data_IF_474405702442
#
_entry.id   IF_474405702442
#
_cell.length_a   1.000
_cell.length_b   1.000
_cell.length_c   1.000
_cell.angle_alpha   90.00
_cell.angle_beta   90.00
_cell.angle_gamma   90.00
#
_symmetry.space_group_name_H-M   'P 1'
#
loop_
_entity.id
_entity.type
_entity.pdbx_description
1 polymer ?
#
# COMPACT_ATOMS: atom_id res chain seq x y z
N UNK A 1 -1.64 -33.79 -43.17
CA UNK A 1 -2.20 -32.40 -42.22
C UNK A 1 -2.98 -32.52 -41.47
N UNK A 2 -2.73 -32.50 -39.95
CA UNK A 2 -3.38 -32.35 -38.35
C UNK A 2 -2.65 -32.12 -37.44
N UNK A 3 -2.07 -30.89 -37.20
CA UNK A 3 -1.62 -30.35 -36.05
C UNK A 3 -1.82 -28.89 -35.84
N UNK A 4 -2.89 -27.85 -35.25
CA UNK A 4 -2.42 -27.25 -34.59
C UNK A 4 -3.75 -27.32 -33.08
N UNK A 5 -3.49 -28.42 -32.96
CA UNK A 5 -5.15 -28.30 -31.26
C UNK A 5 -4.20 -28.67 -30.24
N UNK A 6 -2.84 -28.28 -29.95
CA UNK A 6 -2.25 -28.30 -28.69
C UNK A 6 -2.16 -27.22 -28.81
N UNK A 7 -1.48 -26.55 -29.54
CA UNK A 7 -0.95 -24.91 -29.33
C UNK A 7 -2.65 -24.23 -28.22
N UNK A 8 -3.37 -24.11 -29.08
CA UNK A 8 -4.71 -23.48 -28.76
C UNK A 8 -4.78 -23.94 -27.15
N UNK A 9 -5.07 -25.19 -26.87
CA UNK A 9 -4.81 -25.62 -25.73
C UNK A 9 -4.48 -25.11 -24.43
N UNK A 10 -3.48 -24.54 -24.52
CA UNK A 10 -2.04 -24.32 -23.93
C UNK A 10 -2.75 -22.88 -23.44
N UNK A 11 -2.47 -22.01 -24.91
CA UNK A 11 -2.74 -20.87 -24.86
C UNK A 11 -4.39 -20.58 -23.90
N UNK A 12 -5.56 -21.37 -23.94
CA UNK A 12 -6.55 -21.57 -23.57
C UNK A 12 -6.20 -21.36 -22.01
N UNK A 13 -5.30 -22.60 -21.38
CA UNK A 13 -5.15 -22.78 -20.03
C UNK A 13 -4.26 -21.57 -19.79
N UNK A 14 -3.18 -21.14 -20.16
CA UNK A 14 -2.45 -20.13 -19.65
C UNK A 14 -3.78 -18.76 -19.31
N UNK A 15 -4.36 -18.23 -20.11
CA UNK A 15 -5.37 -17.23 -20.22
C UNK A 15 -5.94 -17.47 -18.90
N UNK A 16 -6.71 -18.65 -18.49
CA UNK A 16 -7.75 -19.27 -17.85
C UNK A 16 -6.92 -18.67 -16.49
N UNK A 17 -5.21 -18.97 -16.13
CA UNK A 17 -4.78 -19.32 -14.73
C UNK A 17 -4.51 -18.10 -14.41
N UNK A 18 -4.01 -16.79 -15.60
CA UNK A 18 -3.81 -15.76 -15.45
C UNK A 18 -5.06 -14.42 -14.74
N UNK A 19 -6.37 -15.14 -15.63
CA UNK A 19 -7.48 -14.81 -14.90
C UNK A 19 -8.00 -14.52 -13.39
N UNK A 20 -7.67 -16.14 -13.27
CA UNK A 20 -7.84 -16.46 -12.26
C UNK A 20 -7.14 -15.77 -10.64
N UNK A 21 -5.38 -15.30 -11.03
CA UNK A 21 -4.81 -14.57 -10.57
C UNK A 21 -5.11 -13.19 -10.08
N UNK A 22 -5.61 -12.56 -11.39
CA UNK A 22 -6.06 -11.39 -11.87
C UNK A 22 -7.11 -11.49 -10.61
N UNK A 23 -7.85 -12.29 -10.71
CA UNK A 23 -9.45 -12.11 -9.91
C UNK A 23 -8.96 -12.19 -8.54
N UNK A 24 -8.28 -12.93 -7.89
CA UNK A 24 -7.99 -13.74 -6.63
C UNK A 24 -7.18 -11.90 -6.41
N UNK A 25 -5.82 -11.54 -6.40
CA UNK A 25 -5.40 -10.32 -6.24
C UNK A 25 -6.26 -9.29 -6.13
N UNK A 26 -7.07 -9.11 -7.25
CA UNK A 26 -8.48 -8.17 -6.57
C UNK A 26 -9.68 -8.56 -5.67
N UNK A 27 -9.78 -9.52 -4.99
CA UNK A 27 -10.81 -9.96 -3.88
C UNK A 27 -9.81 -9.24 -2.94
N UNK A 28 -8.80 -9.83 -2.60
CA UNK A 28 -7.83 -9.46 -1.47
C UNK A 28 -7.55 -7.84 -1.64
N UNK A 29 -7.44 -7.30 -2.12
CA UNK A 29 -7.50 -5.40 -2.13
C UNK A 29 -8.80 -5.17 -2.20
N UNK A 30 -10.25 -5.83 -2.33
CA UNK A 30 -11.46 -5.07 -2.21
C UNK A 30 -11.73 -5.80 -0.48
N UNK A 31 -11.45 -6.39 -0.50
CA UNK A 31 -12.00 -6.39 1.22
C UNK A 31 -11.43 -5.71 2.35
N UNK A 32 -10.42 -4.55 1.85
CA UNK A 32 -10.05 -3.83 2.51
C UNK A 32 -11.14 -2.75 2.93
N UNK A 33 -11.10 -2.18 4.27
CA UNK A 33 -12.10 -1.08 4.48
C UNK A 33 -11.36 -0.06 4.43
N UNK A 34 -11.00 0.79 3.31
CA UNK A 34 -9.93 1.89 3.26
C UNK A 34 -10.94 2.78 3.71
N UNK A 35 -12.71 3.16 3.60
CA UNK A 35 -13.26 4.29 4.09
C UNK A 35 -12.86 4.61 5.74
N UNK A 36 -12.64 3.48 6.22
CA UNK A 36 -12.34 3.64 7.66
C UNK A 36 -11.38 4.24 8.22
N UNK A 37 -10.00 4.08 7.24
CA UNK A 37 -9.04 4.90 7.34
C UNK A 37 -8.74 5.85 6.74
N UNK A 38 -9.32 6.18 5.74
CA UNK A 38 -9.84 8.09 5.35
C UNK A 38 -10.64 8.79 6.41
N UNK A 39 -11.68 7.84 7.01
CA UNK A 39 -12.56 8.85 8.21
C UNK A 39 -11.32 9.32 8.93
N UNK A 40 -10.86 7.93 9.84
CA UNK A 40 -9.83 8.54 11.22
C UNK A 40 -8.87 9.16 10.49
N UNK A 41 -8.41 9.34 9.21
CA UNK A 41 -7.08 10.00 9.26
C UNK A 41 -7.55 11.73 8.66
N UNK A 42 -8.73 11.87 7.65
CA UNK A 42 -9.36 13.07 7.69
C UNK A 42 -9.64 14.00 9.35
N UNK A 43 -9.57 13.10 9.98
CA UNK A 43 -10.18 13.55 11.47
C UNK A 43 -8.73 14.28 12.14
N UNK A 44 -7.47 14.22 11.82
CA UNK A 44 -6.34 14.17 12.29
C UNK A 44 -5.06 14.78 11.22
N UNK A 45 -5.63 14.60 9.75
CA UNK A 45 -4.68 14.81 8.65
C UNK A 45 -3.93 16.64 9.17
N UNK A 46 -4.99 17.89 9.18
CA UNK A 46 -4.20 18.69 8.99
C UNK A 46 -3.56 19.43 10.18
N UNK A 47 -3.30 18.74 11.72
CA UNK A 47 -2.77 18.41 12.65
C UNK A 47 -1.78 17.41 12.74
N UNK A 48 -1.51 16.64 11.85
CA UNK A 48 -0.39 15.53 11.87
C UNK A 48 0.35 16.58 10.66
N UNK A 49 -0.13 17.22 9.27
CA UNK A 49 0.70 17.78 8.32
C UNK A 49 1.24 19.25 8.68
N UNK A 50 0.47 19.74 10.23
CA UNK A 50 1.25 21.32 10.68
C UNK A 50 2.41 20.70 11.48
N UNK A 51 2.37 19.58 11.97
CA UNK A 51 4.17 19.01 12.70
C UNK A 51 4.95 18.46 11.64
N UNK A 52 5.03 18.44 10.24
CA UNK A 52 6.33 18.27 9.60
C UNK A 52 6.94 19.82 9.74
N UNK A 53 7.91 19.27 9.89
CA UNK A 53 9.35 20.26 9.39
C UNK A 53 10.07 19.91 8.47
N UNK A 54 9.65 19.09 7.36
CA UNK A 54 10.81 18.68 6.57
C UNK A 54 9.36 19.02 5.07
N UNK A 55 9.24 20.32 4.81
CA UNK A 55 8.63 20.17 3.53
C UNK A 55 9.51 19.63 1.97
N UNK A 56 10.19 19.72 1.96
CA UNK A 56 11.03 19.98 0.95
C UNK A 56 11.87 18.28 0.55
N UNK A 57 11.32 17.19 1.77
CA UNK A 57 11.36 15.67 1.41
C UNK A 57 10.19 15.05 1.19
N UNK A 58 10.24 14.25 0.58
CA UNK A 58 8.72 13.50 0.36
C UNK A 58 9.44 11.67 0.48
N UNK A 59 8.61 11.24 1.77
CA UNK A 59 8.66 9.72 1.88
C UNK A 59 8.06 8.84 0.69
N UNK A 60 6.64 9.04 0.79
CA UNK A 60 5.78 8.63 -0.53
C UNK A 60 6.08 8.86 -1.53
N UNK A 61 7.17 9.69 -2.37
CA UNK A 61 7.32 10.27 -3.67
C UNK A 61 6.47 9.17 -5.05
N UNK A 62 5.94 10.01 -5.26
CA UNK A 62 4.75 9.09 -6.50
C UNK A 62 5.33 9.24 -7.29
N UNK A 63 6.03 10.18 -8.05
CA UNK A 63 7.16 9.79 -9.31
C UNK A 63 7.92 8.38 -9.23
N UNK A 64 8.95 8.59 -7.96
CA UNK A 64 10.01 7.93 -8.07
C UNK A 64 9.56 6.41 -7.18
N UNK A 65 7.98 6.18 -6.78
CA UNK A 65 8.09 4.82 -5.89
C UNK A 65 6.79 4.34 -6.73
N UNK A 66 5.43 4.90 -6.56
CA UNK A 66 4.07 4.67 -6.71
C UNK A 66 3.67 4.58 -7.93
N UNK A 67 4.04 5.75 -8.57
CA UNK A 67 3.88 5.92 -9.90
C UNK A 67 3.88 4.88 -11.22
N UNK A 68 5.25 4.36 -11.14
CA UNK A 68 5.82 3.22 -11.64
C UNK A 68 5.08 1.47 -11.62
N UNK A 69 3.91 1.82 -10.69
CA UNK A 69 3.93 -0.06 -10.05
C UNK A 69 3.18 -0.30 -10.88
N UNK A 70 3.35 -1.14 -11.39
CA UNK A 70 2.18 -2.33 -12.57
C UNK A 70 1.62 -3.73 -11.68
N UNK A 71 0.22 -3.25 -12.35
CA UNK A 71 -0.63 -3.96 -11.69
C UNK A 71 -0.39 -5.17 -10.78
N UNK A 72 0.53 -6.55 -11.08
CA UNK A 72 1.52 -7.43 -10.54
C UNK A 72 1.54 -6.93 -9.63
N UNK A 73 2.63 -6.00 -9.19
CA UNK A 73 2.99 -5.80 -8.45
C UNK A 73 2.16 -4.81 -7.18
N UNK A 74 1.21 -4.29 -7.24
CA UNK A 74 0.31 -3.46 -6.38
C UNK A 74 -0.11 -4.42 -5.09
N UNK A 75 -0.07 -5.75 -5.30
CA UNK A 75 -0.28 -6.70 -3.75
C UNK A 75 1.22 -6.31 -3.00
N UNK A 76 2.33 -6.49 -3.96
CA UNK A 76 3.40 -6.77 -2.84
C UNK A 76 3.85 -4.90 -2.35
N UNK A 77 3.39 -4.09 -3.20
CA UNK A 77 3.83 -2.90 -2.66
C UNK A 77 2.49 -2.20 -1.34
N UNK A 78 1.46 -3.47 -1.72
CA UNK A 78 0.34 -2.98 -0.13
C UNK A 78 0.87 -3.45 0.47
N UNK A 79 1.12 -4.83 0.81
CA UNK A 79 1.41 -5.33 1.64
C UNK A 79 2.83 -4.71 2.64
N UNK A 80 4.04 -4.32 1.55
CA UNK A 80 5.02 -3.60 2.02
C UNK A 80 4.96 -2.15 2.80
N UNK A 81 3.99 -1.53 2.30
CA UNK A 81 3.57 -0.21 2.72
C UNK A 81 2.62 -0.17 3.96
N UNK A 82 2.07 -1.51 4.06
CA UNK A 82 1.08 -1.70 5.36
C UNK A 82 2.26 -1.86 6.74
N UNK A 83 3.41 -3.09 6.30
CA UNK A 83 4.26 -3.51 7.40
C UNK A 83 5.18 -2.49 7.73
N UNK A 84 5.44 -1.39 6.34
CA UNK A 84 6.40 0.16 6.66
C UNK A 84 5.46 0.88 8.03
N UNK A 85 4.15 0.85 7.74
CA UNK A 85 3.47 1.62 8.95
C UNK A 85 3.12 1.13 9.93
N UNK A 86 2.53 0.04 10.24
CA UNK A 86 2.81 -0.86 11.41
C UNK A 86 4.38 -0.86 12.36
N UNK A 87 5.45 -1.38 11.48
CA UNK A 87 6.24 -2.06 12.18
C UNK A 87 7.38 -0.41 12.04
N UNK A 88 6.99 0.30 11.38
CA UNK A 88 7.73 1.69 11.85
C UNK A 88 6.80 3.17 12.09
N UNK A 89 6.34 3.32 11.08
CA UNK A 89 5.51 4.46 11.07
C UNK A 89 5.01 4.66 13.01
N UNK A 90 3.92 3.84 13.10
CA UNK A 90 2.64 4.01 14.04
C UNK A 90 3.65 3.91 15.56
N UNK A 91 4.93 2.89 15.25
CA UNK A 91 5.62 2.45 17.01
C UNK A 91 6.91 3.94 17.08
N UNK A 92 7.29 4.55 15.98
CA UNK A 92 8.29 5.47 16.37
C UNK A 92 7.24 6.70 16.53
N UNK A 93 6.31 7.10 16.26
CA UNK A 93 5.46 8.18 16.44
C UNK A 93 4.95 8.53 17.73
N UNK A 94 5.24 9.64 18.12
CA UNK A 94 4.64 10.20 19.50
C UNK A 94 3.72 11.23 19.55
N UNK A 95 2.55 10.93 20.29
CA UNK A 95 1.92 12.03 20.17
C UNK A 95 1.20 12.64 21.70
N UNK A 96 1.27 13.67 22.06
CA UNK A 96 0.93 14.12 23.62
C UNK A 96 -0.74 14.54 23.46
N UNK A 97 -1.38 14.54 22.29
CA UNK A 97 -3.02 14.89 22.48
C UNK A 97 -3.65 13.53 22.75
N UNK A 98 -4.36 13.48 23.62
CA UNK A 98 -5.13 12.08 23.33
C UNK A 98 -6.12 12.05 22.53
N UNK A 99 -6.76 12.91 21.81
CA UNK A 99 -8.01 13.09 21.39
C UNK A 99 -7.41 12.75 19.54
N UNK A 100 -5.91 12.80 19.64
CA UNK A 100 -5.32 12.70 18.51
C UNK A 100 -4.43 11.10 18.62
N UNK A 101 -3.93 10.33 19.30
CA UNK A 101 -3.54 9.42 19.68
C UNK A 101 -4.43 8.53 19.49
N UNK A 102 -6.02 8.99 19.74
CA UNK A 102 -7.14 7.81 19.32
C UNK A 102 -7.37 7.28 18.10
N UNK A 103 -6.87 8.57 17.23
CA UNK A 103 -7.17 8.05 16.00
C UNK A 103 -5.85 7.35 15.52
N UNK A 104 -4.99 8.10 16.10
CA UNK A 104 -3.64 7.22 15.24
C UNK A 104 -4.03 6.31 15.71
N UNK A 105 -4.61 5.45 16.72
CA UNK A 105 -4.63 4.21 17.71
C UNK A 105 -5.61 3.26 16.39
N UNK A 106 -7.01 4.24 15.86
CA UNK A 106 -7.84 3.29 15.27
C UNK A 106 -7.23 3.07 13.97
N UNK A 107 -6.33 4.15 13.18
CA UNK A 107 -5.57 3.84 11.92
C UNK A 107 -4.56 2.89 12.20
N UNK A 108 -3.90 2.76 13.55
CA UNK A 108 -2.87 1.31 13.36
C UNK A 108 -3.49 0.08 13.45
N UNK A 109 -4.73 0.23 13.97
CA UNK A 109 -5.82 -1.04 14.15
C UNK A 109 -6.22 -1.56 12.86
N UNK A 110 -6.53 -0.41 12.14
CA UNK A 110 -7.14 -0.85 10.57
C UNK A 110 -6.19 -0.95 9.43
N UNK A 111 -4.59 -0.75 9.83
CA UNK A 111 -3.10 -1.25 9.26
C UNK A 111 -2.95 -2.80 9.34
N UNK A 112 -3.41 -3.03 10.74
CA UNK A 112 -2.92 -4.37 11.34
C UNK A 112 -4.25 -5.27 10.68
N UNK A 113 -5.46 -4.86 10.30
CA UNK A 113 -6.41 -5.68 9.89
C UNK A 113 -6.29 -5.98 9.04
N UNK A 114 -6.00 -4.77 7.95
CA UNK A 114 -5.90 -5.13 6.34
C UNK A 114 -4.49 -5.94 6.04
N UNK A 115 -3.53 -5.92 7.00
CA UNK A 115 -2.39 -6.86 7.24
C UNK A 115 -2.63 -8.25 7.22
N UNK A 116 -3.41 -8.44 8.27
CA UNK A 116 -3.82 -10.11 8.30
C UNK A 116 -4.80 -10.27 7.24
N UNK A 117 -5.35 -9.43 6.49
CA UNK A 117 -6.49 -9.48 5.50
C UNK A 117 -5.47 -10.08 4.18
N UNK A 118 -4.41 -9.10 3.95
CA UNK A 118 -3.56 -9.30 2.72
C UNK A 118 -2.93 -10.97 3.15
N UNK A 119 -1.96 -11.14 4.56
CA UNK A 119 -1.65 -12.53 4.71
C UNK A 119 -2.30 -13.38 4.53
N UNK A 120 -3.88 -13.84 4.27
CA UNK A 120 -4.50 -14.84 3.65
C UNK A 120 -4.39 -14.84 2.19
N UNK A 121 -3.66 -14.08 1.71
CA UNK A 121 -3.52 -13.86 -0.24
C UNK A 121 -1.84 -13.65 -0.26
N UNK A 122 -1.05 -14.15 0.62
CA UNK A 122 0.37 -14.01 0.88
C UNK A 122 1.26 -14.56 -0.57
N UNK A 123 -0.04 -16.29 -0.98
CA UNK A 123 0.12 -16.74 -1.80
C UNK A 123 0.40 -16.49 -3.04
N UNK A 124 -0.25 -14.81 -3.74
CA UNK A 124 -0.81 -14.61 -4.56
C UNK A 124 -0.20 -13.25 -5.03
N UNK A 125 0.77 -12.81 -4.05
CA UNK A 125 1.18 -11.63 -3.76
C UNK A 125 2.74 -11.83 -4.03
N UNK A 126 3.43 -12.22 -5.33
CA UNK A 126 4.45 -12.32 -5.96
C UNK A 126 5.53 -10.80 -5.72
N UNK A 127 6.52 -10.48 -5.07
CA UNK A 127 7.14 -9.33 -5.53
C UNK A 127 7.98 -8.97 -6.28
N UNK A 128 8.35 -8.49 -7.33
CA UNK A 128 9.58 -8.56 -8.15
C UNK A 128 10.25 -7.36 -7.74
N UNK A 129 11.27 -7.21 -8.81
CA UNK A 129 12.50 -6.45 -8.22
C UNK A 129 12.01 -4.64 -8.12
N UNK A 130 10.77 -4.33 -9.37
CA UNK A 130 10.48 -3.18 -9.09
C UNK A 130 9.62 -2.54 -7.90
N UNK A 131 8.99 -4.03 -7.09
CA UNK A 131 8.21 -3.96 -5.60
C UNK A 131 9.14 -3.77 -4.50
N UNK A 132 10.22 -4.51 -4.60
CA UNK A 132 11.43 -4.78 -3.96
C UNK A 132 11.93 -2.83 -3.75
N UNK A 133 12.25 -2.75 -4.94
CA UNK A 133 13.03 -1.12 -5.13
C UNK A 133 12.70 0.00 -4.87
N UNK A 134 11.16 0.01 -5.19
CA UNK A 134 10.42 1.26 -4.53
C UNK A 134 9.68 1.21 -3.24
N UNK A 135 9.66 0.13 -2.68
CA UNK A 135 9.36 -0.27 -1.15
C UNK A 135 10.95 0.33 -0.42
N UNK A 136 12.13 -0.49 -0.80
CA UNK A 136 13.38 0.16 0.31
C UNK A 136 13.63 1.48 -0.38
N UNK A 137 13.28 2.50 -1.35
CA UNK A 137 13.28 3.33 -1.54
C UNK A 137 12.75 4.31 -0.46
N UNK A 138 11.27 3.72 -0.50
CA UNK A 138 10.94 4.64 0.75
C UNK A 138 10.87 4.29 2.24
N UNK A 139 11.50 3.30 2.22
CA UNK A 139 12.71 2.98 3.97
C UNK A 139 14.12 3.78 3.62
N UNK A 140 14.63 4.09 2.51
CA UNK A 140 15.67 4.95 2.85
C UNK A 140 15.51 6.41 2.64
N UNK A 141 14.12 6.96 2.68
CA UNK A 141 13.63 8.46 2.37
C UNK A 141 13.83 8.22 4.10
N UNK A 142 12.59 7.41 4.94
CA UNK A 142 12.82 7.42 5.98
C UNK A 142 13.80 7.39 6.88
N UNK A 143 14.86 6.63 6.41
CA UNK A 143 16.24 6.79 7.56
C UNK A 143 16.81 7.79 7.38
N UNK A 144 16.64 8.74 6.34
CA UNK A 144 17.52 10.26 5.89
C UNK A 144 16.87 11.18 7.06
N UNK A 145 15.70 11.04 7.57
CA UNK A 145 15.10 11.99 8.50
C UNK A 145 15.35 11.04 10.35
N UNK A 146 15.41 12.20 10.85
CA UNK A 146 15.07 11.70 12.64
C UNK A 146 14.23 10.94 12.86
N UNK A 147 14.15 9.95 13.41
CA UNK A 147 12.89 8.76 13.75
C UNK A 147 11.58 9.18 13.74
N UNK A 148 11.37 10.00 14.52
CA UNK A 148 9.98 10.74 15.36
C UNK A 148 9.90 12.04 14.05
N UNK A 149 10.33 12.82 13.48
CA UNK A 149 10.12 13.57 12.52
C UNK A 149 9.63 12.45 11.17
N UNK A 150 10.16 11.81 11.07
CA UNK A 150 10.18 10.87 9.70
C UNK A 150 8.60 9.76 10.10
N UNK A 151 8.41 9.48 11.24
CA UNK A 151 7.15 9.14 11.72
C UNK A 151 5.57 10.02 11.37
N UNK A 152 6.28 11.52 11.71
CA UNK A 152 5.14 12.25 11.61
C UNK A 152 4.96 13.11 10.16
N UNK A 153 5.98 12.33 9.39
CA UNK A 153 5.99 12.97 8.11
C UNK A 153 5.69 11.84 7.19
N UNK A 154 5.60 10.50 7.39
CA UNK A 154 5.00 9.44 6.53
C UNK A 154 3.72 9.16 7.31
N UNK A 155 3.33 9.71 8.66
CA UNK A 155 1.58 9.31 9.00
C UNK A 155 1.22 11.16 8.02
N UNK A 156 1.62 12.00 7.65
CA UNK A 156 1.32 13.27 7.34
C UNK A 156 0.73 13.01 5.43
N UNK A 157 1.90 12.19 5.14
CA UNK A 157 1.60 11.67 3.59
C UNK A 157 0.72 10.18 3.59
N UNK A 158 -0.18 9.75 4.32
CA UNK A 158 -1.13 9.06 4.33
C UNK A 158 -1.86 9.00 3.68
N UNK A 159 -2.22 10.44 2.95
CA UNK A 159 -3.17 10.33 1.84
C UNK A 159 -2.45 10.34 0.45
N UNK A 160 -1.52 10.33 0.61
CA UNK A 160 -0.53 9.68 -0.89
C UNK A 160 -0.81 8.15 -0.73
N UNK A 161 -0.64 7.44 0.39
CA UNK A 161 -0.80 6.28 0.15
C UNK A 161 -2.50 5.82 -0.21
N UNK A 162 -3.74 6.15 0.39
CA UNK A 162 -5.00 6.13 -0.08
C UNK A 162 -5.24 6.40 -1.29
N UNK A 163 -4.91 7.51 -1.86
CA UNK A 163 -4.95 7.53 -3.19
C UNK A 163 -4.27 6.79 -4.23
N UNK A 164 -3.29 6.50 -4.10
CA UNK A 164 -2.18 5.17 -4.60
C UNK A 164 -3.45 3.62 -4.68
N UNK A 165 -3.82 3.43 -3.93
CA UNK A 165 -4.55 1.99 -3.45
C UNK A 165 -6.34 2.59 -3.85
N UNK A 166 -6.48 3.48 -3.92
CA UNK A 166 -7.80 3.94 -4.26
C UNK A 166 -7.88 3.59 -5.99
N UNK A 167 -7.01 4.36 -6.49
CA UNK A 167 -6.10 4.00 -8.30
C UNK A 167 -6.31 2.74 -8.67
N UNK A 168 -5.52 1.82 -7.61
CA UNK A 168 -5.41 0.39 -7.91
C UNK A 168 -6.36 -0.42 -7.89
N UNK A 169 -7.39 0.03 -6.89
CA UNK A 169 -8.47 -0.31 -6.85
C UNK A 169 -9.84 -0.32 -7.36
N UNK A 170 -10.10 0.64 -7.93
CA UNK A 170 -10.81 1.65 -9.10
C UNK A 170 -10.46 1.34 -10.07
N UNK A 171 -9.15 1.39 -10.76
CA UNK A 171 -8.75 1.26 -12.45
C UNK A 171 -8.53 0.30 -12.79
N UNK A 172 -9.43 -1.01 -11.89
CA UNK A 172 -9.46 -2.13 -12.87
C UNK A 172 -10.84 -2.71 -13.31
N UNK A 173 -11.74 -1.57 -13.20
CA UNK A 173 -13.24 -1.34 -13.62
C UNK A 173 -13.80 -1.19 -14.98
N UNK A 174 -12.62 -0.48 -15.67
CA UNK A 174 -12.74 0.01 -17.20
C UNK A 174 -11.99 -0.13 -17.79
N UNK A 175 -11.26 -1.87 -17.91
CA UNK A 175 -10.79 -2.24 -19.34
C UNK A 175 -11.18 -3.77 -19.39
#
# INVERSE_FOLDING_TARGET
>A
MKAPCVSLCLLGAGLFLCSVHARGLRRCLISMNLHRVEESFRGIKTAIQAKDTFQNVTILSPSETLHGIKPLDVCCVTKNLLAFYVDRVFKDHQELNPQIMRKISSLANSFLYMQKTLQQCQNLCHCRQEATNATRIIHDNYDQLEVRSAAVKSLGELDVFLAWIDKHHRGTSAA
#
